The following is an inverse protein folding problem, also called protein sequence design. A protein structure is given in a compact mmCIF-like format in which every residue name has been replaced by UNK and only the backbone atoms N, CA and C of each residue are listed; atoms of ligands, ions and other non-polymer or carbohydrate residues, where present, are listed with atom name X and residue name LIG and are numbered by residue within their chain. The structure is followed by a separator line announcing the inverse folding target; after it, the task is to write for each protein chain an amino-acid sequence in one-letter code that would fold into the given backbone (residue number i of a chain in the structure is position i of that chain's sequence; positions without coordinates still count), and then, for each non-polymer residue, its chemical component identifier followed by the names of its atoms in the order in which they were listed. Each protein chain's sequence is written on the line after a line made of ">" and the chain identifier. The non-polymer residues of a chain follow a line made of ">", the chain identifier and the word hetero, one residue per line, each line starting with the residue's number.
data_IF_274003941642
#
_entry.id   IF_274003941642
#
_cell.length_a   1.000
_cell.length_b   1.000
_cell.length_c   1.000
_cell.angle_alpha   90.00
_cell.angle_beta   90.00
_cell.angle_gamma   90.00
#
_symmetry.space_group_name_H-M   'P 1'
#
loop_
_entity.id
_entity.type
_entity.pdbx_description
1 polymer ?
#
# COMPACT_ATOMS: atom_id res chain seq x y z
N UNK A 1 14.89 31.62 -1.65
CA UNK A 1 13.53 31.63 -2.97
C UNK A 1 14.35 29.58 -3.23
N UNK A 2 14.32 28.59 -2.52
CA UNK A 2 13.82 27.13 -2.74
C UNK A 2 12.84 26.81 -4.02
N UNK A 3 13.31 27.15 -5.17
CA UNK A 3 12.48 26.61 -6.42
C UNK A 3 12.67 25.42 -6.50
N UNK A 4 11.36 24.58 -5.73
CA UNK A 4 11.93 23.39 -6.21
C UNK A 4 11.16 22.83 -7.61
N UNK A 5 11.78 21.74 -8.07
CA UNK A 5 11.79 21.94 -9.09
C UNK A 5 10.86 20.29 -9.31
N UNK A 6 9.33 20.77 -9.80
CA UNK A 6 8.64 19.55 -9.87
C UNK A 6 8.84 19.42 -11.12
N UNK A 7 9.64 18.63 -11.07
CA UNK A 7 9.56 17.21 -12.53
C UNK A 7 8.65 16.64 -12.97
N UNK A 8 7.74 17.71 -13.41
CA UNK A 8 6.29 16.50 -13.68
C UNK A 8 7.16 15.76 -14.98
N UNK A 9 6.62 14.55 -14.29
CA UNK A 9 6.03 13.42 -15.00
C UNK A 9 4.96 13.72 -15.88
N UNK A 10 5.63 13.96 -17.00
CA UNK A 10 4.34 13.91 -18.17
C UNK A 10 3.96 12.44 -17.97
N UNK A 11 2.81 12.27 -17.56
CA UNK A 11 2.26 10.58 -17.56
C UNK A 11 1.65 10.66 -18.69
N UNK A 12 2.48 9.92 -19.18
CA UNK A 12 1.77 9.07 -20.47
C UNK A 12 -0.28 8.64 -19.84
N UNK A 13 -1.12 8.99 -21.14
CA UNK A 13 -2.15 8.81 -20.79
C UNK A 13 -2.19 7.52 -20.40
N UNK A 14 -1.86 6.26 -20.96
CA UNK A 14 -1.98 4.93 -20.74
C UNK A 14 -0.81 4.47 -19.62
N UNK A 15 -0.36 5.09 -19.03
CA UNK A 15 0.53 4.51 -17.48
C UNK A 15 -0.42 4.04 -16.72
N UNK A 16 -0.51 3.27 -16.24
CA UNK A 16 -1.31 2.82 -14.80
C UNK A 16 0.04 2.83 -13.89
N UNK A 17 -0.74 2.86 -13.03
CA UNK A 17 0.26 3.00 -11.39
C UNK A 17 -0.85 2.43 -10.26
N UNK A 18 0.10 1.40 -10.09
CA UNK A 18 -0.65 0.66 -8.87
C UNK A 18 -0.12 1.01 -7.30
N UNK A 19 -1.02 1.29 -6.36
CA UNK A 19 0.29 1.61 -5.33
C UNK A 19 0.51 2.60 -4.95
N UNK A 20 1.27 3.52 -3.86
CA UNK A 20 1.36 4.43 -3.43
C UNK A 20 3.46 4.87 -3.89
N UNK A 21 4.50 5.44 -4.68
CA UNK A 21 5.26 5.63 -4.49
C UNK A 21 6.39 5.67 -3.12
N UNK A 22 5.60 5.89 -2.06
CA UNK A 22 5.83 5.58 -0.58
C UNK A 22 5.60 4.28 0.25
N UNK A 23 5.00 3.42 -1.13
CA UNK A 23 4.62 2.05 -0.50
C UNK A 23 5.71 0.95 -0.54
N UNK A 24 6.11 0.22 0.32
CA UNK A 24 7.23 -0.89 0.10
C UNK A 24 6.95 -1.88 -1.55
N UNK A 25 5.63 -1.26 -1.43
CA UNK A 25 4.91 -2.09 -3.06
C UNK A 25 4.48 -1.96 -4.18
N UNK A 26 4.97 -1.44 -5.25
CA UNK A 26 4.23 -0.12 -6.09
C UNK A 26 4.60 -0.82 -7.66
N UNK A 27 3.58 -1.00 -8.49
CA UNK A 27 3.41 -1.30 -9.87
C UNK A 27 3.33 -0.04 -10.41
N UNK A 28 4.55 -0.11 -11.86
CA UNK A 28 3.88 0.43 -12.81
C UNK A 28 3.82 -0.21 -14.36
N UNK A 29 2.81 -0.17 -14.90
CA UNK A 29 2.40 -0.51 -16.24
C UNK A 29 2.65 0.52 -17.27
N UNK A 30 3.44 0.43 -18.38
CA UNK A 30 3.57 1.22 -19.15
C UNK A 30 4.08 1.20 -20.27
N UNK A 31 3.60 1.91 -21.75
CA UNK A 31 4.36 1.57 -22.80
C UNK A 31 6.36 2.00 -23.06
N UNK A 32 6.84 1.10 -23.35
CA UNK A 32 8.41 0.93 -23.27
C UNK A 32 8.47 1.67 -24.49
N UNK A 33 8.16 1.15 -25.69
CA UNK A 33 8.45 1.79 -27.04
C UNK A 33 7.77 3.45 -26.82
N UNK A 34 7.33 3.90 -26.53
CA UNK A 34 6.95 5.51 -26.44
C UNK A 34 8.22 6.23 -25.56
N UNK A 35 7.98 5.37 -24.46
CA UNK A 35 9.34 6.06 -23.46
C UNK A 35 10.90 6.04 -24.34
N UNK A 36 10.97 4.95 -24.76
CA UNK A 36 12.01 5.01 -26.18
C UNK A 36 12.16 5.51 -27.16
N UNK A 37 10.99 6.19 -27.70
CA UNK A 37 10.93 7.29 -28.59
C UNK A 37 11.53 8.22 -27.98
N UNK A 38 10.15 8.83 -26.92
CA UNK A 38 10.26 10.22 -26.18
C UNK A 38 11.91 10.72 -25.72
N UNK A 39 12.83 9.77 -25.53
CA UNK A 39 14.15 9.60 -24.91
C UNK A 39 15.41 9.35 -25.33
N UNK A 40 15.62 8.45 -26.60
CA UNK A 40 15.99 8.02 -27.65
C UNK A 40 16.20 8.35 -28.96
N UNK A 41 15.09 8.77 -29.42
CA UNK A 41 14.61 8.79 -30.25
C UNK A 41 14.39 7.53 -31.65
N UNK A 42 14.06 6.24 -30.81
CA UNK A 42 14.17 5.15 -31.26
C UNK A 42 12.54 4.52 -31.73
N UNK A 43 12.53 4.96 -33.21
CA UNK A 43 11.16 4.46 -33.69
C UNK A 43 10.29 3.76 -33.25
N UNK A 44 9.25 3.47 -32.79
CA UNK A 44 8.50 2.79 -32.23
C UNK A 44 8.31 1.60 -32.75
N UNK A 45 8.65 1.74 -34.33
CA UNK A 45 8.31 0.44 -35.18
C UNK A 45 9.57 -0.45 -34.96
N UNK A 46 10.59 0.08 -34.46
CA UNK A 46 12.01 -0.39 -34.12
C UNK A 46 11.81 -1.08 -32.70
N UNK A 47 11.06 -0.50 -32.01
CA UNK A 47 11.18 -0.69 -30.36
C UNK A 47 11.09 -2.49 -29.92
N UNK A 48 12.13 -3.02 -29.86
CA UNK A 48 11.83 -4.81 -29.19
C UNK A 48 10.53 -5.34 -28.25
N UNK A 49 10.62 -3.85 -27.54
CA UNK A 49 9.64 -4.27 -25.74
C UNK A 49 8.68 -2.78 -26.29
N UNK A 50 7.17 -3.82 -26.29
CA UNK A 50 6.26 -2.64 -26.93
C UNK A 50 5.71 -2.06 -25.03
N UNK A 51 5.47 -2.96 -24.40
CA UNK A 51 4.79 -2.66 -23.16
C UNK A 51 5.55 -3.21 -21.90
N UNK A 52 5.77 -2.75 -20.86
CA UNK A 52 6.63 -3.01 -19.41
C UNK A 52 5.95 -3.04 -18.29
N UNK A 53 5.74 -4.20 -17.67
CA UNK A 53 5.00 -4.46 -16.17
C UNK A 53 6.58 -4.14 -15.19
N UNK A 54 6.61 -3.34 -14.29
CA UNK A 54 7.33 -3.09 -13.56
C UNK A 54 7.10 -3.30 -12.24
N UNK A 55 7.80 -4.05 -11.70
CA UNK A 55 7.89 -4.43 -9.55
C UNK A 55 8.58 -3.66 -8.95
N UNK A 56 7.96 -2.78 -8.17
CA UNK A 56 9.20 -1.80 -6.81
C UNK A 56 9.06 -2.67 -5.82
N UNK A 57 9.70 -3.06 -5.04
CA UNK A 57 9.82 -3.16 -3.79
C UNK A 57 10.93 -2.50 -2.98
N UNK A 58 10.59 -2.40 -1.95
CA UNK A 58 11.60 -1.80 -0.73
C UNK A 58 11.42 -2.78 0.45
N UNK A 59 12.61 -2.22 1.11
CA UNK A 59 12.81 -2.70 2.44
C UNK A 59 12.52 -4.41 2.56
N UNK A 60 11.48 -5.03 3.36
CA UNK A 60 11.83 -6.53 3.61
C UNK A 60 11.15 -7.21 2.57
N UNK A 61 10.17 -6.14 1.71
CA UNK A 61 9.45 -7.23 0.47
C UNK A 61 10.36 -7.29 -0.14
N UNK A 62 11.39 -6.42 -0.61
CA UNK A 62 12.25 -6.53 -1.30
C UNK A 62 13.39 -7.71 -1.12
N UNK A 63 13.69 -7.90 0.35
CA UNK A 63 14.52 -8.69 0.70
C UNK A 63 13.88 -10.19 0.64
N UNK A 64 12.72 -10.83 0.63
CA UNK A 64 11.85 -11.68 0.97
C UNK A 64 11.37 -12.24 -0.58
N UNK A 65 11.33 -11.03 -1.48
CA UNK A 65 11.67 -11.21 -3.21
C UNK A 65 12.54 -11.96 -3.56
N UNK A 66 13.88 -11.71 -2.90
CA UNK A 66 15.25 -11.81 -3.81
C UNK A 66 15.50 -13.04 -3.01
N UNK A 67 15.14 -13.50 -1.91
CA UNK A 67 15.28 -14.76 -1.58
C UNK A 67 14.02 -15.93 -2.07
N UNK A 68 13.09 -15.44 -2.12
CA UNK A 68 11.95 -16.34 -2.98
C UNK A 68 13.20 -17.02 -4.51
N UNK A 69 13.39 -15.80 -5.33
CA UNK A 69 13.76 -15.15 -6.41
C UNK A 69 15.33 -16.77 -5.95
N UNK A 70 15.91 -16.78 -5.70
CA UNK A 70 17.32 -17.59 -5.11
C UNK A 70 17.23 -18.43 -4.33
N UNK A 71 15.71 -18.51 -3.99
CA UNK A 71 15.57 -20.25 -3.56
C UNK A 71 15.42 -21.51 -4.68
N UNK A 72 14.18 -20.15 -5.89
CA UNK A 72 13.68 -21.18 -6.53
C UNK A 72 14.22 -21.25 -8.12
N UNK A 73 14.91 -19.69 -8.09
CA UNK A 73 15.97 -19.68 -9.50
C UNK A 73 14.85 -19.43 -10.63
N UNK A 74 13.77 -19.20 -10.77
CA UNK A 74 12.96 -18.71 -11.78
C UNK A 74 11.90 -17.62 -11.58
N UNK A 75 13.05 -16.39 -11.94
CA UNK A 75 12.33 -14.68 -11.89
C UNK A 75 11.13 -14.64 -12.35
N UNK A 76 10.79 -15.59 -13.59
CA UNK A 76 9.18 -15.48 -14.04
C UNK A 76 7.98 -16.06 -12.86
N UNK A 77 8.41 -16.70 -12.25
CA UNK A 77 7.45 -17.33 -11.29
C UNK A 77 7.18 -16.56 -10.26
N UNK A 78 8.42 -16.03 -9.13
CA UNK A 78 8.67 -15.04 -8.34
C UNK A 78 7.73 -13.88 -8.67
N UNK A 79 8.24 -13.12 -9.93
CA UNK A 79 7.82 -12.11 -10.26
C UNK A 79 5.71 -11.98 -10.41
N UNK A 80 5.57 -13.32 -11.46
CA UNK A 80 4.02 -13.43 -11.80
C UNK A 80 3.12 -13.89 -10.47
N UNK A 81 3.77 -14.62 -9.46
CA UNK A 81 3.24 -14.84 -7.93
C UNK A 81 3.23 -13.58 -7.44
N UNK A 82 3.92 -12.50 -6.93
CA UNK A 82 3.64 -11.27 -6.59
C UNK A 82 2.55 -10.80 -6.82
N UNK A 83 3.02 -10.06 -8.20
CA UNK A 83 1.49 -9.95 -9.58
C UNK A 83 0.44 -10.30 -8.28
N UNK A 84 0.04 -11.72 -8.92
CA UNK A 84 -1.36 -12.19 -8.17
C UNK A 84 -1.66 -12.21 -6.54
N UNK A 85 -0.25 -11.65 -5.91
CA UNK A 85 -0.68 -11.08 -4.34
C UNK A 85 -1.59 -9.78 -4.94
N UNK A 86 -1.01 -9.04 -5.35
CA UNK A 86 -1.36 -7.50 -5.67
C UNK A 86 -2.22 -7.31 -6.22
N UNK A 87 -2.40 -7.50 -7.35
CA UNK A 87 -3.16 -7.13 -8.79
C UNK A 87 -3.63 -7.90 -8.96
N UNK A 88 -5.45 -8.05 -9.13
CA UNK A 88 -6.30 -8.57 -9.80
C UNK A 88 -7.57 -8.00 -11.08
N UNK A 89 -7.12 -7.81 -12.22
CA UNK A 89 -8.00 -7.55 -12.57
C UNK A 89 -9.38 -8.25 -13.17
N UNK A 90 -10.51 -7.64 -12.94
CA UNK A 90 -11.82 -8.34 -12.91
C UNK A 90 -12.77 -7.58 -13.68
N UNK A 91 -14.19 -8.55 -14.10
CA UNK A 91 -15.08 -7.89 -14.90
C UNK A 91 -15.54 -7.41 -13.79
N UNK A 92 -16.83 -6.10 -14.44
CA UNK A 92 -17.42 -5.76 -13.24
C UNK A 92 -18.86 -6.19 -13.21
N UNK A 93 -19.19 -6.69 -12.07
CA UNK A 93 -21.09 -7.17 -12.29
C UNK A 93 -21.48 -6.67 -10.80
N UNK A 94 -22.18 -5.59 -11.55
CA UNK A 94 -22.96 -5.20 -9.99
C UNK A 94 -24.08 -5.63 -9.57
N UNK A 95 -24.39 -6.79 -9.80
CA UNK A 95 -25.58 -7.50 -8.83
C UNK A 95 -24.52 -8.60 -7.32
N UNK A 96 -22.89 -8.25 -8.06
CA UNK A 96 -22.19 -9.01 -6.71
C UNK A 96 -21.41 -8.02 -5.89
N UNK A 97 -20.69 -8.62 -4.54
CA UNK A 97 -19.97 -8.05 -4.19
C UNK A 97 -18.87 -7.73 -5.23
N UNK A 98 -17.55 -7.35 -4.76
CA UNK A 98 -16.68 -6.86 -5.86
C UNK A 98 -15.35 -8.04 -4.79
N UNK A 99 -15.04 -8.49 -3.91
CA UNK A 99 -14.82 -9.97 -4.14
C UNK A 99 -15.25 -11.23 -5.43
N UNK A 100 -16.34 -11.05 -5.29
CA UNK A 100 -17.08 -12.14 -6.09
C UNK A 100 -17.15 -11.47 -7.68
N UNK A 101 -16.38 -10.85 -8.26
CA UNK A 101 -16.52 -10.68 -9.66
C UNK A 101 -15.21 -11.71 -10.04
N UNK A 102 -15.65 -12.09 -11.01
CA UNK A 102 -14.73 -12.69 -12.13
C UNK A 102 -13.84 -12.23 -12.78
N UNK A 103 -12.75 -13.28 -12.67
CA UNK A 103 -11.07 -12.31 -13.11
C UNK A 103 -11.25 -12.53 -14.36
N UNK A 104 -10.91 -11.18 -15.07
CA UNK A 104 -11.33 -11.13 -16.47
C UNK A 104 -10.11 -11.99 -17.35
N UNK A 105 -10.57 -12.70 -18.88
CA UNK A 105 -10.24 -13.47 -19.52
C UNK A 105 -8.75 -13.43 -19.81
N UNK A 106 -8.60 -11.92 -20.20
CA UNK A 106 -7.61 -11.83 -20.70
C UNK A 106 -6.42 -11.97 -19.79
N UNK A 107 -7.01 -11.18 -18.44
CA UNK A 107 -5.87 -11.60 -17.21
C UNK A 107 -5.32 -13.02 -16.76
N UNK A 108 -6.56 -13.40 -17.13
CA UNK A 108 -6.23 -15.19 -16.93
C UNK A 108 -5.19 -15.49 -17.56
N UNK A 109 -5.26 -15.39 -19.19
CA UNK A 109 -4.49 -16.00 -20.19
C UNK A 109 -3.14 -15.18 -20.10
N UNK A 110 -3.16 -14.03 -19.47
CA UNK A 110 -1.50 -13.25 -19.31
C UNK A 110 -0.66 -13.95 -18.03
N UNK A 111 -1.46 -14.33 -16.67
CA UNK A 111 -0.90 -15.02 -16.09
C UNK A 111 -0.71 -16.57 -16.03
N UNK A 112 -1.71 -17.48 -16.98
CA UNK A 112 -1.59 -18.60 -17.13
C UNK A 112 -1.25 -19.70 -16.56
N UNK A 113 -0.26 -19.93 -16.08
CA UNK A 113 0.54 -21.47 -15.45
C UNK A 113 0.57 -20.54 -14.07
N UNK A 114 1.38 -19.72 -13.83
CA UNK A 114 1.99 -18.99 -12.54
C UNK A 114 0.75 -18.49 -11.88
N UNK A 115 -0.36 -19.17 -11.52
CA UNK A 115 -1.79 -18.59 -10.58
C UNK A 115 -1.02 -19.06 -9.50
N UNK A 116 -0.53 -18.89 -9.03
CA UNK A 116 0.41 -18.82 -7.87
C UNK A 116 0.48 -17.87 -6.74
N UNK A 117 0.34 -17.33 -5.88
CA UNK A 117 0.51 -16.20 -4.67
C UNK A 117 1.65 -16.29 -4.04
N UNK A 118 2.41 -15.12 -4.16
CA UNK A 118 3.72 -15.29 -3.33
C UNK A 118 3.12 -13.67 -2.32
N UNK A 119 3.31 -14.53 -1.01
CA UNK A 119 2.88 -13.15 -0.22
C UNK A 119 3.92 -12.96 0.49
N UNK A 120 4.84 -11.96 0.21
CA UNK A 120 5.77 -11.16 0.50
C UNK A 120 5.60 -10.84 2.66
N UNK A 121 6.22 -11.77 3.51
CA UNK A 121 5.43 -11.61 4.70
C UNK A 121 6.60 -11.29 5.23
N UNK A 122 5.91 -9.82 6.05
CA UNK A 122 7.06 -9.22 7.16
C UNK A 122 6.22 -9.60 8.23
N UNK A 123 7.30 -10.11 9.54
CA UNK A 123 6.75 -10.07 10.76
C UNK A 123 5.64 -9.06 10.78
N UNK A 124 4.43 -8.57 11.51
CA UNK A 124 3.71 -7.74 11.47
C UNK A 124 4.58 -6.82 13.19
N UNK A 125 4.87 -5.48 12.28
CA UNK A 125 5.75 -4.76 13.03
C UNK A 125 4.86 -4.86 14.84
N UNK A 126 5.51 -4.76 15.42
CA UNK A 126 5.42 -4.73 17.33
C UNK A 126 4.29 -3.21 17.21
N UNK A 127 3.37 -3.21 17.76
CA UNK A 127 2.36 -1.97 18.39
C UNK A 127 3.56 -0.79 18.32
N UNK A 128 3.57 0.18 17.81
CA UNK A 128 4.20 1.45 18.54
C UNK A 128 3.21 2.48 18.71
N UNK A 129 3.00 2.32 20.33
CA UNK A 129 2.33 3.87 21.10
C UNK A 129 2.84 4.95 20.45
N UNK A 130 3.95 5.33 19.86
CA UNK A 130 4.50 6.51 19.91
C UNK A 130 4.02 6.99 19.09
N UNK A 131 3.90 5.96 17.57
CA UNK A 131 2.96 6.62 16.36
C UNK A 131 1.83 6.66 16.25
N UNK A 132 1.38 6.51 17.08
CA UNK A 132 -0.68 6.35 17.95
C UNK A 132 -0.68 8.06 18.31
N UNK A 133 0.32 7.90 19.35
CA UNK A 133 0.52 9.31 19.56
C UNK A 133 0.87 10.74 18.57
N UNK A 134 1.62 10.51 17.95
CA UNK A 134 2.12 11.41 16.41
C UNK A 134 0.78 11.20 16.10
N UNK A 135 0.33 10.64 15.27
CA UNK A 135 -0.85 10.25 14.58
C UNK A 135 -2.15 11.02 15.48
N UNK A 136 -2.26 10.80 17.03
CA UNK A 136 -3.06 11.95 17.76
C UNK A 136 -3.02 13.54 17.61
N UNK A 137 -2.20 13.59 17.80
CA UNK A 137 -1.54 14.96 18.11
C UNK A 137 -1.65 15.54 17.02
N UNK A 138 -1.55 15.46 15.52
CA UNK A 138 -1.18 15.68 14.28
C UNK A 138 -2.21 16.31 13.55
N UNK A 139 -3.32 14.11 13.46
CA UNK A 139 -4.44 14.81 13.03
C UNK A 139 -5.68 14.74 13.48
N UNK A 140 -6.02 14.66 15.01
CA UNK A 140 -7.34 14.40 15.83
C UNK A 140 -6.90 15.71 17.23
N UNK A 141 -5.80 16.00 17.51
CA UNK A 141 -5.73 16.89 18.41
C UNK A 141 -6.25 17.91 17.99
N UNK A 142 -5.87 18.51 16.68
CA UNK A 142 -6.77 19.76 16.26
C UNK A 142 -8.31 20.20 16.34
N UNK A 143 -9.01 18.58 15.92
CA UNK A 143 -10.39 18.50 16.15
C UNK A 143 -10.83 18.58 17.39
N UNK A 144 -10.29 17.78 18.05
CA UNK A 144 -10.50 17.65 19.31
C UNK A 144 -10.42 18.91 19.98
N UNK A 145 -9.49 19.84 19.85
CA UNK A 145 -9.42 21.00 20.78
C UNK A 145 -10.58 22.09 20.31
N UNK A 146 -11.19 21.81 18.49
CA UNK A 146 -12.43 22.31 18.34
C UNK A 146 -13.25 22.27 19.06
N UNK A 147 -13.32 21.36 18.99
CA UNK A 147 -14.70 20.43 19.89
C UNK A 147 -14.61 20.76 21.40
N UNK A 148 -13.74 20.92 22.05
CA UNK A 148 -13.47 21.17 23.74
C UNK A 148 -14.40 22.76 23.48
N UNK A 149 -13.52 22.96 22.60
CA UNK A 149 -13.84 24.62 22.60
C UNK A 149 -15.35 25.22 22.60
N UNK A 150 -15.85 24.07 21.56
CA UNK A 150 -17.28 24.44 21.26
C UNK A 150 -18.09 24.20 22.87
N UNK A 151 -17.84 22.82 23.35
CA UNK A 151 -18.46 22.29 24.55
C UNK A 151 -18.55 22.86 25.46
N UNK A 152 -17.11 24.03 25.73
CA UNK A 152 -17.41 25.29 26.32
C UNK A 152 -18.24 26.11 26.31
N UNK A 153 -18.09 26.43 25.20
CA UNK A 153 -19.32 27.59 24.86
C UNK A 153 -21.08 27.67 25.12
N UNK A 154 -21.21 26.21 24.45
CA UNK A 154 -22.35 25.60 24.65
C UNK A 154 -22.90 25.33 26.04
N UNK A 155 -21.67 24.67 26.69
CA UNK A 155 -22.17 24.05 28.05
C UNK A 155 -22.39 22.48 27.73
N UNK A 156 -21.97 21.95 27.24
CA UNK A 156 -21.63 20.76 26.78
C UNK A 156 -20.57 19.59 26.73
N UNK A 157 -21.09 18.42 27.10
CA UNK A 157 -19.88 17.51 26.78
C UNK A 157 -20.12 16.56 26.13
N UNK A 158 -20.02 16.82 24.88
CA UNK A 158 -20.19 16.41 24.10
C UNK A 158 -18.91 14.92 23.52
N UNK A 159 -17.36 15.30 23.80
CA UNK A 159 -15.89 14.88 23.72
C UNK A 159 -16.28 14.58 24.64
N UNK A 160 -16.16 14.52 25.81
CA UNK A 160 -16.30 13.67 26.86
C UNK A 160 -17.10 12.55 26.49
N UNK A 161 -18.14 12.18 26.29
CA UNK A 161 -19.31 11.41 26.18
C UNK A 161 -19.05 10.29 24.63
N UNK A 162 -18.65 11.44 23.91
CA UNK A 162 -17.70 10.46 22.73
C UNK A 162 -16.93 9.49 23.10
N UNK A 163 -15.41 10.22 24.33
CA UNK A 163 -14.87 9.14 25.09
C UNK A 163 -14.83 8.36 25.72
N UNK A 164 -15.91 8.35 26.41
CA UNK A 164 -16.65 7.72 27.55
C UNK A 164 -17.24 6.63 27.41
N UNK A 165 -18.10 6.51 26.35
CA UNK A 165 -18.74 5.86 25.60
C UNK A 165 -18.30 4.62 24.49
N UNK A 166 -16.97 5.17 23.82
CA UNK A 166 -16.38 4.42 22.92
C UNK A 166 -16.08 3.24 23.19
N UNK A 167 -16.66 1.84 22.66
CA UNK A 167 -16.10 0.11 22.96
C UNK A 167 -14.79 0.39 22.34
N UNK A 168 -13.72 -0.08 23.40
CA UNK A 168 -12.85 -0.97 22.81
C UNK A 168 -12.72 -2.23 22.35
N UNK A 169 -12.43 -2.65 21.32
CA UNK A 169 -12.29 -4.25 20.43
C UNK A 169 -11.25 -5.03 20.92
N UNK A 170 -11.29 -5.91 20.91
CA UNK A 170 -9.92 -6.96 21.25
C UNK A 170 -8.65 -6.76 21.18
N UNK A 171 -8.36 -5.93 19.83
CA UNK A 171 -7.42 -5.21 19.13
C UNK A 171 -6.62 -4.62 20.57
N UNK A 172 -7.74 -3.23 20.66
CA UNK A 172 -6.95 -1.82 21.72
C UNK A 172 -6.94 -2.84 23.37
N UNK A 173 -7.66 -3.94 23.53
CA UNK A 173 -7.17 -4.78 24.65
C UNK A 173 -6.11 -5.33 24.96
N UNK A 174 -5.51 -6.42 23.45
CA UNK A 174 -4.30 -6.98 23.01
C UNK A 174 -3.68 -5.57 23.20
N UNK A 175 -3.22 -4.57 23.10
CA UNK A 175 -2.59 -3.67 23.27
C UNK A 175 -2.22 -3.06 24.74
N UNK A 176 -3.52 -2.75 25.50
CA UNK A 176 -3.02 -2.63 26.54
C UNK A 176 -2.30 -3.49 27.12
N UNK A 177 -2.29 -4.75 27.44
CA UNK A 177 -1.64 -5.57 27.39
C UNK A 177 -0.34 -5.85 27.31
N UNK A 178 0.14 -5.74 25.97
CA UNK A 178 1.93 -5.44 25.84
C UNK A 178 2.24 -4.00 26.38
N UNK A 179 1.57 -3.08 26.33
CA UNK A 179 2.13 -2.13 26.88
C UNK A 179 2.23 -2.27 28.55
N UNK A 180 1.45 -2.65 29.14
CA UNK A 180 1.44 -3.28 30.71
C UNK A 180 2.48 -4.32 30.87
N UNK A 181 2.83 -5.16 29.78
CA UNK A 181 3.91 -6.14 30.20
C UNK A 181 5.05 -5.35 29.94
N UNK A 182 5.07 -4.43 28.73
CA UNK A 182 6.33 -3.66 28.66
C UNK A 182 7.14 -2.72 29.92
N UNK A 183 5.86 -2.11 30.52
CA UNK A 183 6.17 -1.24 31.91
C UNK A 183 6.71 -1.81 32.45
N UNK A 184 5.90 -3.09 32.83
CA UNK A 184 6.90 -4.08 34.04
C UNK A 184 8.35 -4.50 33.99
N UNK A 185 8.70 -4.68 32.58
CA UNK A 185 10.44 -5.17 32.75
C UNK A 185 11.04 -3.98 32.50
N UNK A 186 10.70 -2.83 32.83
CA UNK A 186 11.71 -1.48 32.42
C UNK A 186 11.66 -1.60 34.42
N UNK A 187 10.94 -2.00 35.39
CA UNK A 187 10.98 -1.52 36.62
C UNK A 187 11.80 -2.49 37.33
N UNK A 188 12.35 -3.36 36.92
CA UNK A 188 13.34 -4.73 37.05
C UNK A 188 15.30 -4.03 36.70
#
# INVERSE_FOLDING_TARGET
>A
LHVRSRRQRQMCIRDRYIGSLQSEVYFCIYEKDYEQYKKHDIPIADAEVKNRFEIRLKNERAFYAIRDLLEHDNPERTAFQIINRYVRFVDRDNAKPRSDWRINEEWAWFIGEHRGSLKLTTKPEPYSFERTLHWLSHQVAPTLKLALRLDKMNHTQIVHDIITHARLTEKHEKILKQQAAAAKEVVL
#
